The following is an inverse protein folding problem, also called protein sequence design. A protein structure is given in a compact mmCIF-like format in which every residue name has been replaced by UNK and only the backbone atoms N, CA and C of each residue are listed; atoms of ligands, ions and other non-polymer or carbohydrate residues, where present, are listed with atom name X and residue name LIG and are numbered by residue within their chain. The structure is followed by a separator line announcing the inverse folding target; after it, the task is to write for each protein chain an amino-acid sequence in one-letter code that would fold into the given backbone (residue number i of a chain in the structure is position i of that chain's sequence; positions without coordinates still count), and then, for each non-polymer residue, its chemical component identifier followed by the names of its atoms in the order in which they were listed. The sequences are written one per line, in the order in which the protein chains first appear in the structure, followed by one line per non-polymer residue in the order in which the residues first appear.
data_IF_737210941891
#
_entry.id   IF_737210941891
#
_cell.length_a   1.000
_cell.length_b   1.000
_cell.length_c   1.000
_cell.angle_alpha   90.00
_cell.angle_beta   90.00
_cell.angle_gamma   90.00
#
_symmetry.space_group_name_H-M   'P 1'
#
loop_
_entity.id
_entity.type
_entity.pdbx_description
1 polymer ?
#
# COMPACT_ATOMS: atom_id res chain seq x y z
N UNK A 1 -13.61 -0.53 22.38
CA UNK A 1 -13.40 -1.64 20.87
C UNK A 1 -14.13 -0.85 20.24
N UNK A 2 -12.84 -1.10 18.85
CA UNK A 2 -13.40 -0.56 17.61
C UNK A 2 -13.55 -2.12 16.46
N UNK A 3 -15.07 -1.68 15.79
CA UNK A 3 -15.35 -2.89 14.83
C UNK A 3 -14.44 -1.46 13.68
N UNK A 4 -13.61 -2.51 12.81
CA UNK A 4 -12.94 -2.48 11.57
C UNK A 4 -13.33 -3.25 10.99
N UNK A 5 -14.23 -2.88 9.58
CA UNK A 5 -14.36 -3.42 8.29
C UNK A 5 -12.99 -3.36 7.32
N UNK A 6 -12.62 -4.35 7.11
CA UNK A 6 -11.19 -3.91 6.09
C UNK A 6 -11.80 -5.12 4.97
N UNK A 7 -11.78 -4.16 3.67
CA UNK A 7 -12.34 -4.63 1.57
C UNK A 7 -10.85 -4.60 1.14
N UNK A 8 -10.84 -5.73 0.81
CA UNK A 8 -9.72 -6.34 -0.42
C UNK A 8 -10.09 -5.74 -1.42
N UNK A 9 -9.36 -4.95 -2.29
CA UNK A 9 -9.59 -4.44 -3.44
C UNK A 9 -9.53 -5.47 -4.63
N UNK A 10 -10.65 -5.85 -5.00
CA UNK A 10 -10.63 -7.23 -6.07
C UNK A 10 -11.85 -7.20 -6.75
N UNK A 11 -11.99 -8.24 -7.53
CA UNK A 11 -13.25 -8.56 -8.37
C UNK A 11 -14.12 -8.77 -7.20
N UNK A 12 -13.66 -9.76 -6.57
CA UNK A 12 -15.12 -10.57 -5.57
C UNK A 12 -14.77 -9.77 -4.50
N UNK A 13 -15.73 -10.01 -3.78
CA UNK A 13 -16.15 -9.34 -2.41
C UNK A 13 -14.94 -10.36 -1.45
N UNK A 14 -14.01 -9.67 -0.70
CA UNK A 14 -13.28 -10.31 0.27
C UNK A 14 -13.13 -8.85 1.41
N UNK A 15 -14.07 -9.51 2.25
CA UNK A 15 -14.33 -8.95 3.54
C UNK A 15 -14.11 -9.86 5.08
N UNK A 16 -13.29 -8.32 5.93
CA UNK A 16 -13.22 -8.92 7.23
C UNK A 16 -13.78 -7.79 8.27
N UNK A 17 -14.48 -8.21 8.73
CA UNK A 17 -14.95 -7.47 10.30
C UNK A 17 -13.85 -7.80 11.13
N UNK A 18 -13.31 -7.03 11.73
CA UNK A 18 -12.05 -7.20 13.20
C UNK A 18 -12.20 -6.31 14.26
N UNK A 19 -12.33 -6.98 15.58
CA UNK A 19 -12.56 -5.96 16.53
C UNK A 19 -10.84 -5.96 17.08
N UNK A 20 -10.45 -4.64 17.71
CA UNK A 20 -9.86 -4.41 18.23
C UNK A 20 -10.10 -3.39 19.09
N UNK A 21 -8.96 -3.46 20.11
CA UNK A 21 -8.81 -2.20 21.14
C UNK A 21 -8.18 -1.08 20.49
N UNK A 22 -9.35 0.28 20.80
CA UNK A 22 -8.57 1.51 20.40
C UNK A 22 -7.78 2.15 20.49
N UNK A 23 -7.44 1.72 21.82
CA UNK A 23 -5.89 1.84 22.13
C UNK A 23 -4.77 1.45 21.89
N UNK A 24 -4.80 0.19 20.52
CA UNK A 24 -3.85 -0.50 20.05
C UNK A 24 -3.56 0.29 18.63
N UNK A 25 -2.16 0.62 18.46
CA UNK A 25 -1.76 0.91 17.42
C UNK A 25 -1.70 0.26 15.99
N UNK A 26 -1.66 1.31 14.98
CA UNK A 26 -1.51 0.82 13.77
C UNK A 26 -0.84 -0.34 13.15
N UNK A 27 0.29 -0.41 13.92
CA UNK A 27 1.22 -1.86 13.80
C UNK A 27 0.28 -3.54 13.92
N UNK A 28 -0.26 -2.96 15.31
CA UNK A 28 -1.63 -3.84 15.64
C UNK A 28 -1.90 -4.52 14.49
N UNK A 29 -2.79 -3.34 14.33
CA UNK A 29 -3.77 -3.44 12.96
C UNK A 29 -3.24 -3.87 12.13
N UNK A 30 -2.15 -4.05 11.40
CA UNK A 30 -1.45 -4.52 10.40
C UNK A 30 -1.23 -5.86 10.68
N UNK A 31 -0.79 -6.86 11.51
CA UNK A 31 -0.38 -7.73 12.04
C UNK A 31 -2.05 -8.32 12.23
N UNK A 32 -3.26 -7.81 12.65
CA UNK A 32 -4.25 -8.36 12.84
C UNK A 32 -4.99 -8.46 11.41
N UNK A 33 -4.74 -7.28 10.18
CA UNK A 33 -4.93 -7.59 8.77
C UNK A 33 -4.08 -8.66 8.09
N UNK A 34 -3.19 -8.53 8.52
CA UNK A 34 -2.16 -9.90 7.67
C UNK A 34 -3.09 -10.74 8.29
N UNK A 35 -3.34 -11.11 9.34
CA UNK A 35 -3.20 -12.69 10.11
C UNK A 35 -4.60 -13.00 8.70
N UNK A 36 -5.97 -11.85 9.46
CA UNK A 36 -6.82 -12.36 9.02
C UNK A 36 -7.65 -12.42 7.23
N UNK A 37 -6.46 -12.12 6.58
CA UNK A 37 -6.32 -12.65 5.32
C UNK A 37 -5.35 -13.88 4.45
N UNK A 38 -4.61 -13.99 5.73
CA UNK A 38 -3.88 -15.40 5.48
C UNK A 38 -2.29 -15.28 5.00
N UNK A 39 -1.88 -13.70 5.52
CA UNK A 39 -0.57 -13.55 5.26
C UNK A 39 0.33 -13.98 6.38
N UNK A 40 2.06 -13.38 5.99
CA UNK A 40 2.57 -13.61 7.40
C UNK A 40 2.93 -12.32 8.36
N UNK A 41 2.53 -11.64 7.59
CA UNK A 41 2.51 -10.33 8.07
C UNK A 41 3.92 -9.56 8.27
N UNK A 42 4.92 -9.99 7.01
CA UNK A 42 6.88 -9.65 6.85
C UNK A 42 6.80 -8.87 6.11
N UNK A 43 5.70 -8.65 5.26
CA UNK A 43 6.38 -7.80 3.71
C UNK A 43 5.71 -5.99 4.61
N UNK A 44 6.50 -5.19 3.79
CA UNK A 44 6.56 -3.70 3.65
C UNK A 44 5.30 -3.20 3.55
N UNK A 45 4.51 -2.44 4.62
CA UNK A 45 3.11 -1.81 4.03
C UNK A 45 2.95 -0.19 4.48
N UNK A 46 2.02 0.37 4.60
CA UNK A 46 1.40 1.77 4.33
C UNK A 46 0.20 1.56 4.92
N UNK A 47 -0.17 2.37 5.92
CA UNK A 47 -1.77 2.98 5.96
C UNK A 47 -1.68 4.51 5.08
N UNK A 48 -2.99 4.74 4.74
CA UNK A 48 -2.94 6.41 3.84
C UNK A 48 -4.72 6.30 4.71
N UNK A 49 -4.53 7.92 4.99
CA UNK A 49 -5.73 8.60 5.25
C UNK A 49 -6.56 8.28 4.25
N UNK A 50 -7.98 8.73 4.33
CA UNK A 50 -8.61 8.41 3.20
C UNK A 50 -9.44 9.12 3.61
N UNK A 51 -10.14 10.00 2.42
CA UNK A 51 -11.68 10.65 2.41
C UNK A 51 -13.22 10.20 2.38
N UNK A 52 -13.82 10.87 2.41
CA UNK A 52 -15.32 10.45 2.21
C UNK A 52 -15.45 9.64 0.49
N UNK A 53 -14.47 9.64 -0.69
CA UNK A 53 -14.84 9.57 -2.16
C UNK A 53 -13.50 8.62 -1.96
N UNK A 54 -12.75 8.11 -0.95
CA UNK A 54 -12.11 7.35 -1.18
C UNK A 54 -10.12 7.75 -1.70
N UNK A 55 -10.07 9.12 -2.17
CA UNK A 55 -8.55 9.90 -2.09
C UNK A 55 -7.67 9.54 -1.30
N UNK A 56 -6.56 9.36 -1.70
CA UNK A 56 -5.37 8.94 -0.09
C UNK A 56 -4.94 10.16 -0.05
N UNK A 57 -4.58 10.37 0.93
CA UNK A 57 -3.95 11.34 1.74
C UNK A 57 -2.44 11.11 2.59
N UNK A 58 -2.54 11.41 3.97
CA UNK A 58 -1.04 11.58 4.42
C UNK A 58 -0.69 9.76 4.81
N UNK A 59 0.12 9.69 4.69
CA UNK A 59 1.27 8.44 4.89
C UNK A 59 1.61 8.17 6.00
N UNK A 60 1.03 6.71 6.81
CA UNK A 60 1.69 6.48 7.72
C UNK A 60 2.54 4.99 7.51
N UNK A 61 3.35 4.76 7.31
CA UNK A 61 4.69 3.84 6.90
C UNK A 61 4.39 2.69 8.28
N UNK A 62 5.24 1.55 8.08
CA UNK A 62 5.12 0.73 8.99
C UNK A 62 6.18 0.95 9.77
N UNK A 63 7.32 1.44 9.10
CA UNK A 63 8.78 1.99 10.31
C UNK A 63 8.73 3.62 9.33
N UNK A 64 9.33 4.07 11.12
CA UNK A 64 9.64 5.68 10.55
C UNK A 64 10.77 5.88 9.46
N UNK A 65 10.36 6.81 8.37
CA UNK A 65 11.12 7.07 7.64
C UNK A 65 12.51 8.42 7.61
N UNK A 66 11.85 9.29 9.00
CA UNK A 66 12.25 10.64 8.68
C UNK A 66 12.28 10.45 10.55
N UNK A 67 12.90 10.96 10.99
CA UNK A 67 13.22 11.17 12.30
C UNK A 67 12.17 12.55 12.93
N UNK A 68 11.18 11.84 13.86
CA UNK A 68 9.82 12.33 13.94
C UNK A 68 8.75 12.50 13.65
N UNK A 69 8.91 11.28 12.64
CA UNK A 69 7.79 11.68 11.52
C UNK A 69 6.58 10.55 12.01
N UNK A 70 5.23 10.39 11.69
CA UNK A 70 4.68 9.31 12.41
C UNK A 70 4.86 7.80 11.63
N UNK A 71 4.73 6.67 12.00
CA UNK A 71 4.59 5.78 11.64
C UNK A 71 3.66 5.04 12.03
N UNK A 72 3.53 3.43 11.95
CA UNK A 72 2.56 2.55 12.31
C UNK A 72 2.43 2.06 14.01
N UNK A 73 3.96 2.47 14.04
CA UNK A 73 3.72 2.22 15.67
C UNK A 73 3.47 3.49 16.63
N UNK A 74 3.93 4.89 16.23
CA UNK A 74 3.51 5.61 16.93
C UNK A 74 1.92 5.94 16.84
N UNK A 75 1.32 5.60 15.83
CA UNK A 75 0.05 5.94 15.84
C UNK A 75 -0.83 5.01 16.18
N UNK A 76 -1.64 5.25 17.03
CA UNK A 76 -3.17 5.13 18.00
C UNK A 76 -4.15 5.08 17.27
N UNK A 77 -4.80 4.01 17.37
CA UNK A 77 -6.37 3.97 16.44
C UNK A 77 -7.36 4.63 17.21
N UNK A 78 -7.11 4.98 17.55
CA UNK A 78 -8.45 6.10 18.15
C UNK A 78 -7.98 7.57 17.83
N UNK A 79 -6.81 7.29 17.81
CA UNK A 79 -6.56 9.53 17.00
C UNK A 79 -6.34 9.26 16.02
N UNK A 80 -6.45 7.93 15.09
CA UNK A 80 -6.32 8.16 13.44
C UNK A 80 -7.97 8.09 13.21
N UNK A 81 -8.30 6.84 13.64
CA UNK A 81 -10.05 6.82 13.92
C UNK A 81 -10.65 7.27 14.64
N UNK A 82 -11.57 8.25 14.89
CA UNK A 82 -12.17 9.15 16.04
C UNK A 82 -13.12 9.11 16.01
N UNK A 83 -14.02 9.00 14.89
CA UNK A 83 -16.02 8.63 14.42
C UNK A 83 -16.07 7.60 13.52
N UNK A 84 -17.13 7.01 13.40
CA UNK A 84 -18.05 6.38 12.76
C UNK A 84 -17.90 6.76 11.14
N UNK A 85 -17.16 5.78 10.38
CA UNK A 85 -16.76 6.32 9.39
C UNK A 85 -15.66 6.61 8.39
N UNK A 86 -15.01 6.84 9.58
CA UNK A 86 -13.60 7.09 9.10
C UNK A 86 -13.12 6.36 8.55
N UNK A 87 -12.00 6.75 7.40
CA UNK A 87 -11.20 5.45 6.36
C UNK A 87 -9.76 6.03 6.33
N UNK A 88 -9.30 4.55 6.15
CA UNK A 88 -8.00 4.29 5.55
C UNK A 88 -8.13 3.59 4.33
N UNK A 89 -7.03 3.32 3.84
CA UNK A 89 -6.61 2.93 2.55
C UNK A 89 -5.00 2.22 3.04
N UNK A 90 -5.29 1.03 3.01
CA UNK A 90 -3.94 -0.23 3.61
C UNK A 90 -3.32 -1.01 2.39
N UNK A 91 -1.96 -0.54 2.12
CA UNK A 91 -1.45 -1.15 0.99
C UNK A 91 -0.47 -1.94 1.59
N UNK A 92 -0.23 -3.22 1.32
CA UNK A 92 0.62 -4.26 1.72
C UNK A 92 1.45 -4.98 0.74
N UNK A 93 2.63 -5.46 0.83
CA UNK A 93 3.62 -5.69 0.25
C UNK A 93 3.85 -4.47 -1.36
N UNK A 94 4.71 -3.81 -1.42
CA UNK A 94 4.96 -3.15 -2.60
C UNK A 94 5.13 -3.41 -3.83
N UNK A 95 5.66 -4.60 -3.38
CA UNK A 95 5.76 -5.52 -5.02
C UNK A 95 4.35 -5.84 -6.10
N UNK A 96 3.38 -6.56 -4.77
CA UNK A 96 2.13 -7.22 -5.33
C UNK A 96 1.49 -5.57 -5.07
N UNK A 97 1.36 -5.12 -4.26
CA UNK A 97 0.47 -3.83 -4.10
C UNK A 97 -0.72 -4.13 -3.61
N UNK A 98 -1.00 -5.18 -2.63
CA UNK A 98 -2.19 -5.65 -2.10
C UNK A 98 -3.20 -4.13 -1.69
N UNK A 99 -4.22 -3.73 -1.93
CA UNK A 99 -4.21 -2.62 -1.19
C UNK A 99 -6.15 -2.60 -0.61
N UNK A 100 -6.13 -2.44 0.26
CA UNK A 100 -6.85 -3.09 1.17
C UNK A 100 -8.10 -1.12 1.66
N UNK A 101 -9.57 -1.18 1.46
CA UNK A 101 -10.13 -0.15 2.04
C UNK A 101 -10.79 -0.90 3.47
N UNK A 102 -10.17 0.22 4.36
CA UNK A 102 -10.22 -0.10 6.01
C UNK A 102 -11.70 1.42 6.61
N UNK A 103 -12.17 0.44 6.97
CA UNK A 103 -13.89 1.81 7.20
C UNK A 103 -14.03 1.37 9.11
N UNK A 104 -13.95 2.29 9.71
CA UNK A 104 -14.59 2.15 11.31
C UNK A 104 -15.66 2.06 11.54
N UNK A 105 -16.45 0.99 11.66
CA UNK A 105 -17.84 0.69 11.38
C UNK A 105 -18.90 0.93 13.28
N UNK A 106 -17.80 0.79 13.43
CA UNK A 106 -18.35 1.04 15.32
C UNK A 106 -17.50 1.28 16.21
N UNK A 107 -18.00 1.78 17.37
CA UNK A 107 -16.76 2.22 18.49
C UNK A 107 -18.25 1.45 19.26
N UNK A 108 -17.46 0.58 20.61
CA UNK A 108 -18.05 -0.16 21.37
C UNK A 108 -17.61 0.14 22.91
N UNK A 109 -17.90 0.82 23.84
CA UNK A 109 -17.04 0.98 25.33
C UNK A 109 -16.96 -0.24 25.66
N UNK A 110 -15.57 -1.32 26.10
CA UNK A 110 -15.53 -2.12 26.80
C UNK A 110 -14.74 -1.28 28.00
N UNK A 111 -15.30 -2.51 29.23
CA UNK A 111 -14.86 -2.50 30.46
C UNK A 111 -13.84 -3.30 30.56
N UNK A 112 -13.09 -4.21 29.24
CA UNK A 112 -11.88 -4.96 28.99
C UNK A 112 -10.91 -4.20 28.37
N UNK A 113 -10.02 -4.15 29.28
CA UNK A 113 -8.70 -3.41 28.79
C UNK A 113 -7.54 -4.68 28.09
N UNK A 114 -6.69 -3.97 26.91
CA UNK A 114 -5.66 -4.85 25.97
C UNK A 114 -6.61 -6.53 25.53
N UNK A 115 -7.57 -6.63 24.92
CA UNK A 115 -8.34 -7.53 23.82
C UNK A 115 -7.39 -7.44 22.38
N UNK A 116 -6.57 -8.71 22.32
CA UNK A 116 -6.18 -9.26 21.07
C UNK A 116 -7.18 -8.96 19.73
N UNK A 117 -6.65 -8.50 18.64
CA UNK A 117 -7.60 -8.87 17.81
C UNK A 117 -8.59 -10.18 17.09
N UNK A 118 -9.58 -9.70 17.08
CA UNK A 118 -10.41 -11.10 17.08
C UNK A 118 -11.46 -10.54 15.22
N UNK A 119 -11.36 -11.44 14.95
CA UNK A 119 -12.31 -10.88 12.96
C UNK A 119 -13.71 -12.07 13.56
N UNK A 120 -14.92 -11.09 13.44
CA UNK A 120 -16.22 -11.76 13.92
C UNK A 120 -16.78 -11.45 12.50
N UNK A 121 -16.14 -11.21 11.35
CA UNK A 121 -16.75 -11.91 9.81
C UNK A 121 -16.17 -12.14 9.02
N UNK A 122 -16.16 -13.01 7.85
CA UNK A 122 -15.58 -13.20 6.50
C UNK A 122 -16.43 -13.47 5.74
N UNK A 123 -15.89 -12.88 4.66
CA UNK A 123 -16.77 -12.95 3.29
C UNK A 123 -15.39 -13.49 2.61
N UNK A 124 -15.92 -14.28 1.62
CA UNK A 124 -14.73 -14.44 0.05
C UNK A 124 -13.78 -14.65 0.39
N UNK A 125 -12.70 -15.50 -0.50
CA UNK A 125 -11.72 -16.18 -0.19
C UNK A 125 -10.59 -15.02 -1.27
N UNK A 126 -9.22 -14.73 -0.27
CA UNK A 126 -8.21 -14.12 -0.96
C UNK A 126 -7.85 -14.75 -2.39
N UNK A 127 -7.41 -14.38 -3.08
CA UNK A 127 -7.26 -14.68 -4.33
C UNK A 127 -5.67 -15.07 -4.56
N UNK A 128 -5.19 -15.96 -5.26
CA UNK A 128 -4.06 -16.35 -5.00
C UNK A 128 -2.39 -15.53 -5.85
N UNK A 129 -3.04 -14.19 -6.29
CA UNK A 129 -2.43 -13.60 -7.07
C UNK A 129 -2.89 -11.90 -7.18
N UNK A 130 -2.08 -11.03 -6.98
CA UNK A 130 -3.06 -9.58 -6.15
C UNK A 130 -3.57 -9.27 -7.91
N UNK A 131 -4.73 -8.38 -7.59
CA UNK A 131 -4.93 -7.66 -8.48
C UNK A 131 -4.00 -6.37 -9.38
N UNK A 132 -4.23 -6.68 -10.83
CA UNK A 132 -3.22 -5.92 -11.40
C UNK A 132 -3.52 -4.47 -11.52
N UNK A 133 -2.83 -3.08 -10.66
CA UNK A 133 -3.08 -1.92 -10.82
C UNK A 133 -3.25 -1.59 -12.38
N UNK A 134 -4.36 -1.67 -13.05
CA UNK A 134 -4.12 -0.61 -14.14
C UNK A 134 -3.65 1.04 -13.95
N UNK A 135 -2.98 1.73 -14.04
CA UNK A 135 -2.68 2.90 -13.64
C UNK A 135 -3.34 3.74 -14.74
N UNK A 136 -4.28 3.73 -14.73
CA UNK A 136 -4.75 5.11 -15.98
C UNK A 136 -3.93 6.08 -15.28
N UNK A 137 -3.26 6.16 -16.15
CA UNK A 137 -2.43 8.02 -15.91
C UNK A 137 -3.87 8.34 -16.41
N UNK A 138 -4.09 9.86 -15.44
CA UNK A 138 -4.73 10.89 -16.45
C UNK A 138 -4.17 11.64 -17.27
N UNK A 139 -3.43 11.24 -18.44
CA UNK A 139 -2.19 11.80 -19.51
C UNK A 139 -3.14 13.30 -19.47
N UNK A 140 -2.80 14.16 -18.44
CA UNK A 140 -3.05 15.91 -19.18
C UNK A 140 -1.89 15.51 -20.33
N UNK A 141 -2.63 15.01 -21.99
CA UNK A 141 -1.56 15.28 -22.42
C UNK A 141 -0.82 16.62 -22.98
N UNK A 142 0.17 16.34 -22.02
CA UNK A 142 1.35 17.57 -22.25
C UNK A 142 2.51 16.72 -23.42
N UNK A 143 2.00 16.99 -24.65
CA UNK A 143 2.59 16.25 -25.48
C UNK A 143 3.91 16.07 -25.82
N UNK A 144 5.51 16.55 -25.37
CA UNK A 144 6.36 16.62 -25.34
C UNK A 144 7.13 15.63 -24.84
N UNK A 145 6.66 14.86 -23.54
CA UNK A 145 7.93 14.01 -22.50
C UNK A 145 7.91 12.50 -22.43
N UNK A 146 7.72 12.15 -23.54
CA UNK A 146 7.42 10.31 -23.64
C UNK A 146 8.58 10.06 -24.51
N UNK A 147 9.51 9.90 -24.01
CA UNK A 147 10.80 8.73 -24.39
C UNK A 147 11.15 8.09 -23.30
N UNK A 148 10.83 6.46 -23.57
CA UNK A 148 11.83 5.30 -22.64
C UNK A 148 11.04 4.97 -21.88
N UNK A 149 10.51 3.55 -21.90
CA UNK A 149 10.84 2.42 -22.17
C UNK A 149 9.88 1.51 -22.39
N UNK A 150 9.65 0.96 -23.68
CA UNK A 150 9.12 0.05 -24.17
C UNK A 150 10.45 -1.59 -24.12
N UNK A 151 10.79 -2.16 -23.65
CA UNK A 151 11.23 -3.42 -23.98
C UNK A 151 10.15 -4.47 -24.33
N UNK A 152 10.44 -4.38 -25.67
CA UNK A 152 10.62 -5.93 -26.36
C UNK A 152 10.79 -6.15 -27.95
N UNK A 153 11.70 -6.27 -28.66
CA UNK A 153 12.18 -7.69 -29.62
C UNK A 153 11.69 -7.04 -30.37
N UNK A 154 12.50 -7.03 -31.87
CA UNK A 154 12.87 -7.85 -32.76
C UNK A 154 12.80 -6.70 -34.02
N UNK A 155 14.66 -7.03 -34.19
CA UNK A 155 14.97 -7.80 -35.24
C UNK A 155 15.44 -6.30 -36.83
N UNK A 156 16.56 -6.61 -36.86
CA UNK A 156 17.08 -6.41 -38.45
C UNK A 156 17.26 -4.90 -38.69
N UNK A 157 18.79 -4.45 -39.39
CA UNK A 157 18.63 -3.68 -40.37
C UNK A 157 20.33 -2.79 -40.27
N UNK A 158 21.25 -3.58 -40.56
CA UNK A 158 22.26 -2.95 -41.29
C UNK A 158 23.41 -1.79 -41.06
N UNK A 159 24.65 -2.47 -41.10
CA UNK A 159 26.10 -1.46 -40.59
C UNK A 159 26.44 -0.35 -42.19
N UNK A 160 26.30 0.94 -41.63
CA UNK A 160 27.43 1.56 -42.22
C UNK A 160 28.20 2.34 -41.35
N UNK A 161 29.08 1.98 -40.97
CA UNK A 161 30.80 2.65 -40.59
C UNK A 161 31.11 4.37 -41.62
N UNK A 162 31.23 5.02 -40.63
CA UNK A 162 31.99 6.35 -40.81
C UNK A 162 33.08 6.60 -39.82
N UNK A 163 33.95 6.31 -39.70
CA UNK A 163 35.23 7.42 -39.28
C UNK A 163 34.75 8.41 -38.55
N UNK A 164 35.82 8.30 -37.53
CA UNK A 164 36.31 9.30 -36.27
C UNK A 164 37.67 8.75 -36.16
N UNK A 165 38.73 9.57 -36.37
CA UNK A 165 40.10 9.82 -36.87
C UNK A 165 40.56 9.34 -34.85
N UNK A 166 40.95 8.41 -34.18
CA UNK A 166 42.38 8.42 -33.44
C UNK A 166 42.83 8.65 -33.46
N UNK A 167 43.87 10.46 -33.01
CA UNK A 167 45.11 10.77 -32.97
C UNK A 167 46.07 9.92 -31.48
N UNK A 168 46.09 9.20 -31.05
CA UNK A 168 46.86 8.73 -30.28
C UNK A 168 48.59 9.43 -30.80
N UNK A 169 48.49 10.39 -29.60
CA UNK A 169 50.55 10.35 -29.13
C UNK A 169 50.66 10.74 -28.03
N UNK A 170 51.52 9.80 -27.54
CA UNK A 170 52.04 9.25 -26.30
C UNK A 170 52.89 10.32 -26.01
N UNK A 171 53.36 10.96 -24.72
CA UNK A 171 54.91 10.65 -24.18
C UNK A 171 54.55 11.25 -22.80
N UNK A 172 55.43 10.30 -22.52
CA UNK A 172 56.17 11.17 -20.79
C UNK A 172 56.65 11.78 -20.73
N UNK A 173 56.73 12.29 -19.55
CA UNK A 173 58.06 12.68 -18.36
C UNK A 173 57.57 13.00 -16.84
#
# INVERSE_FOLDING_TARGET
MYKIRVILDTEEDVIRDIIIDGNANLEQLHFAIAKAFGFNGQEMASFYKADNQWNQGDEIPLFEMEEDKPSMQTCVINKKLTKKHDKLIYVYDFLEMWTFFVELIDIVKSTNENIEAIVVGSVGKVPKKAPKREFKSESKKNEDDLIFFNDEDDVDGDYSDENYDDPYYDDEY
#
